data_IF_947156823881
#
_entry.id   IF_947156823881
#
_cell.length_a   1.000
_cell.length_b   1.000
_cell.length_c   1.000
_cell.angle_alpha   90.00
_cell.angle_beta   90.00
_cell.angle_gamma   90.00
#
_symmetry.space_group_name_H-M   'P 1'
#
loop_
_entity.id
_entity.type
_entity.pdbx_description
1 polymer ?
#
# COMPACT_ATOMS: atom_id res chain seq x y z
N UNK A 1 -0.46 -5.84 -4.95
CA UNK A 1 0.16 -5.56 -3.82
C UNK A 1 0.22 -7.23 -2.68
N UNK A 2 1.55 -7.22 -1.73
CA UNK A 2 1.41 -8.41 -1.03
C UNK A 2 1.30 -7.81 0.28
N UNK A 3 0.32 -8.04 0.99
CA UNK A 3 -0.06 -7.39 2.27
C UNK A 3 0.32 -8.64 3.86
N UNK A 4 0.92 -8.10 4.30
CA UNK A 4 1.37 -9.81 5.48
C UNK A 4 0.58 -8.76 6.94
N UNK A 5 -0.38 -10.01 6.96
CA UNK A 5 -1.49 -9.74 8.34
C UNK A 5 -0.32 -10.34 9.60
N UNK A 6 0.09 -8.85 10.67
CA UNK A 6 1.03 -9.67 11.93
C UNK A 6 0.36 -10.21 12.93
N UNK A 7 -1.45 -10.00 13.47
CA UNK A 7 -2.16 -10.45 14.19
C UNK A 7 -2.93 -11.76 14.18
N UNK A 8 -2.74 -12.16 12.32
CA UNK A 8 -3.94 -13.21 12.30
C UNK A 8 -2.54 -14.15 11.81
N UNK A 9 -1.74 -14.60 12.15
CA UNK A 9 -0.80 -15.58 11.98
C UNK A 9 -0.26 -15.37 10.85
N UNK A 10 0.81 -14.74 10.69
CA UNK A 10 1.48 -14.33 9.64
C UNK A 10 0.92 -14.61 8.22
N UNK A 11 -0.51 -14.17 7.72
CA UNK A 11 -0.86 -14.86 6.55
C UNK A 11 -0.74 -13.82 5.34
N UNK A 12 -0.04 -13.93 4.22
CA UNK A 12 0.17 -13.04 3.31
C UNK A 12 -1.27 -12.86 2.42
N UNK A 13 -2.05 -11.52 2.41
CA UNK A 13 -2.95 -11.55 1.06
C UNK A 13 -2.31 -10.96 0.55
N UNK A 14 -2.90 -11.05 -1.25
CA UNK A 14 -3.34 -10.85 -2.11
C UNK A 14 -3.96 -9.44 -1.82
N UNK A 15 -3.98 -8.21 -2.25
CA UNK A 15 -4.53 -6.71 -2.17
C UNK A 15 -4.76 -6.16 -3.41
N UNK A 16 -5.49 -5.23 -3.71
CA UNK A 16 -5.38 -3.90 -4.80
C UNK A 16 -6.47 -2.87 -4.01
N UNK A 17 -5.39 -1.78 -4.55
CA UNK A 17 -5.91 -0.65 -4.35
C UNK A 17 -7.10 -0.20 -4.83
N UNK A 18 -8.35 -0.01 -4.29
CA UNK A 18 -10.00 -0.42 -4.25
C UNK A 18 -10.07 1.19 -4.59
N UNK A 19 -9.69 2.59 -3.41
CA UNK A 19 -10.14 3.76 -3.77
C UNK A 19 -8.94 4.79 -2.49
N UNK A 20 -9.10 5.82 -3.41
CA UNK A 20 -8.29 7.26 -2.13
C UNK A 20 -9.45 8.18 -1.88
N UNK A 21 -9.84 8.15 -1.24
CA UNK A 21 -11.01 9.68 -1.19
C UNK A 21 -10.23 10.51 -0.11
N UNK A 22 -10.37 12.03 -0.72
CA UNK A 22 -10.52 13.04 0.81
C UNK A 22 -11.27 12.65 1.65
N UNK A 23 -11.06 12.90 2.54
CA UNK A 23 -11.68 12.66 4.05
C UNK A 23 -12.00 15.02 4.06
N UNK A 24 -13.15 14.79 4.33
CA UNK A 24 -13.49 16.28 4.46
C UNK A 24 -13.80 16.62 5.46
N UNK A 25 -13.76 17.37 6.44
CA UNK A 25 -14.07 17.79 7.98
C UNK A 25 -12.86 17.78 9.30
N UNK A 26 -11.92 16.74 8.66
CA UNK A 26 -11.02 16.73 9.22
C UNK A 26 -9.58 18.14 9.56
N UNK A 27 -9.56 18.53 10.67
CA UNK A 27 -8.35 19.91 10.47
C UNK A 27 -7.60 19.74 10.10
N UNK A 28 -6.84 19.92 9.43
CA UNK A 28 -5.33 19.76 8.29
C UNK A 28 -5.41 18.94 6.81
N UNK A 29 -6.80 18.18 6.88
CA UNK A 29 -6.63 18.05 5.35
C UNK A 29 -6.29 16.13 5.65
N UNK A 30 -7.46 15.41 5.26
CA UNK A 30 -6.60 13.69 5.29
C UNK A 30 -7.03 13.36 4.52
N UNK A 31 -6.43 11.87 3.90
CA UNK A 31 -7.36 10.80 2.96
C UNK A 31 -7.42 9.39 3.08
N UNK A 32 -7.92 9.22 2.99
CA UNK A 32 -8.23 7.35 3.43
C UNK A 32 -8.18 6.64 1.94
N UNK A 33 -7.04 5.75 2.07
CA UNK A 33 -7.29 4.54 1.10
C UNK A 33 -7.62 3.89 1.69
N UNK A 34 -8.65 2.80 0.50
CA UNK A 34 -8.72 1.73 0.62
C UNK A 34 -8.12 0.73 0.12
N UNK A 35 -7.82 -0.28 0.92
CA UNK A 35 -7.26 -1.79 0.32
C UNK A 35 -7.98 -2.78 0.28
N UNK A 36 -8.44 -3.62 -1.20
CA UNK A 36 -9.08 -4.94 -0.57
C UNK A 36 -7.85 -6.23 -1.17
N UNK A 37 -8.50 -6.70 0.25
CA UNK A 37 -7.87 -8.19 0.17
C UNK A 37 -8.61 -9.18 -0.68
N UNK A 38 -7.75 -9.65 -2.24
CA UNK A 38 -9.00 -10.40 -2.72
C UNK A 38 -9.06 -11.94 -2.59
N UNK A 39 -7.31 -12.59 -1.61
CA UNK A 39 -7.24 -13.69 -1.51
C UNK A 39 -6.21 -13.82 -0.03
N UNK A 40 -6.39 -14.71 1.06
CA UNK A 40 -7.46 -15.66 1.20
C UNK A 40 -8.78 -14.97 1.61
N UNK A 41 -8.49 -14.16 2.30
CA UNK A 41 -10.21 -13.44 2.77
C UNK A 41 -10.30 -11.71 2.67
N UNK A 42 -11.31 -11.83 2.04
CA UNK A 42 -12.04 -10.79 1.53
C UNK A 42 -11.74 -9.60 2.71
N UNK A 43 -11.13 -9.09 2.94
CA UNK A 43 -10.64 -7.88 4.08
C UNK A 43 -10.76 -6.29 3.17
N UNK A 44 -11.45 -5.62 3.55
CA UNK A 44 -11.34 -3.87 3.08
C UNK A 44 -10.54 -3.52 4.59
N UNK A 45 -9.50 -2.99 4.04
CA UNK A 45 -8.57 -2.21 5.17
C UNK A 45 -9.03 -0.82 4.55
N UNK A 46 -9.02 -0.11 5.53
CA UNK A 46 -9.28 1.23 5.55
C UNK A 46 -8.27 2.05 6.29
N UNK A 47 -7.14 3.09 5.44
CA UNK A 47 -5.88 3.77 5.97
C UNK A 47 -6.24 4.77 5.89
N UNK A 48 -6.45 5.68 6.59
CA UNK A 48 -6.43 7.01 6.96
C UNK A 48 -4.95 7.44 6.98
N UNK A 49 -4.76 8.68 5.80
CA UNK A 49 -3.08 8.93 5.72
C UNK A 49 -3.26 10.48 6.01
N UNK A 50 -2.53 11.31 7.05
CA UNK A 50 -2.55 12.64 7.56
C UNK A 50 -1.53 13.14 6.58
N UNK A 51 -1.36 14.40 6.71
CA UNK A 51 -0.23 14.90 5.80
C UNK A 51 1.11 14.90 6.47
N UNK A 52 1.23 14.99 7.77
CA UNK A 52 2.38 14.29 8.23
C UNK A 52 2.55 12.72 7.69
N UNK A 53 2.39 11.73 7.70
CA UNK A 53 2.25 10.48 7.23
C UNK A 53 2.68 10.92 5.44
N UNK A 54 1.67 11.57 4.93
CA UNK A 54 1.93 11.93 3.17
C UNK A 54 3.74 12.60 2.79
N UNK A 55 3.94 13.65 4.10
CA UNK A 55 5.11 13.80 3.75
C UNK A 55 6.29 12.98 3.88
N UNK A 56 6.01 12.10 5.07
CA UNK A 56 7.65 10.89 5.90
C UNK A 56 7.26 10.27 4.08
N UNK A 57 6.16 9.72 3.68
CA UNK A 57 5.87 8.89 2.28
C UNK A 57 7.14 9.34 1.58
N UNK A 58 6.41 10.72 1.20
CA UNK A 58 7.62 11.85 0.07
C UNK A 58 8.92 11.48 0.48
N UNK A 59 9.28 11.93 1.46
CA UNK A 59 10.56 11.51 2.30
C UNK A 59 10.92 10.06 1.88
N UNK A 60 10.27 9.29 1.82
CA UNK A 60 11.09 8.34 2.27
C UNK A 60 10.91 7.58 0.17
N UNK A 61 10.05 7.92 -0.19
CA UNK A 61 10.42 7.69 -2.03
C UNK A 61 11.25 8.91 -2.42
N UNK A 62 11.77 10.20 -2.23
CA UNK A 62 12.48 10.79 -2.45
C UNK A 62 14.18 10.51 -2.25
N UNK A 63 13.83 9.34 -1.69
CA UNK A 63 15.34 8.93 -1.40
C UNK A 63 16.05 8.23 -2.54
N UNK A 64 17.29 8.93 -2.56
CA UNK A 64 18.00 8.68 -4.00
C UNK A 64 18.04 6.96 -4.59
N UNK A 65 18.16 6.25 -3.28
CA UNK A 65 18.68 4.63 -3.18
C UNK A 65 17.41 3.90 -3.97
N UNK A 66 16.08 4.91 -3.50
CA UNK A 66 14.66 4.43 -3.32
C UNK A 66 13.72 4.57 -4.77
N UNK A 67 14.65 5.87 -5.26
CA UNK A 67 14.37 6.84 -6.36
C UNK A 67 15.05 5.68 -7.68
N UNK A 68 16.16 5.06 -7.33
CA UNK A 68 16.72 4.45 -8.60
C UNK A 68 16.02 2.96 -8.94
N UNK A 69 15.68 2.48 -7.91
CA UNK A 69 14.91 1.15 -7.84
C UNK A 69 13.68 1.04 -7.91
N UNK A 70 13.02 2.50 -7.56
CA UNK A 70 11.75 2.84 -8.05
C UNK A 70 11.35 3.00 -9.92
N UNK A 71 12.25 3.71 -10.29
CA UNK A 71 12.66 3.96 -11.63
C UNK A 71 12.87 2.39 -12.22
N UNK A 72 13.75 1.49 -11.98
CA UNK A 72 13.98 0.45 -12.35
C UNK A 72 12.97 -0.48 -12.43
N UNK A 73 12.36 -0.52 -11.34
CA UNK A 73 11.01 -1.00 -11.53
C UNK A 73 9.81 -0.43 -12.23
N UNK A 74 9.20 0.71 -12.06
CA UNK A 74 8.66 1.12 -13.26
C UNK A 74 8.88 1.27 -15.24
N UNK A 75 10.48 0.62 -15.22
CA UNK A 75 10.52 0.36 -16.62
C UNK A 75 10.79 -0.81 -16.75
N UNK A 76 11.17 -1.47 -15.70
CA UNK A 76 11.71 -3.29 -15.98
C UNK A 76 10.86 -4.16 -15.14
N UNK A 77 10.04 -3.74 -13.86
CA UNK A 77 9.25 -4.39 -13.34
C UNK A 77 7.94 -5.66 -14.14
N UNK A 78 8.57 -6.41 -13.62
CA UNK A 78 7.48 -8.33 -13.98
C UNK A 78 6.16 -8.05 -12.58
N UNK A 79 5.04 -8.45 -13.46
CA UNK A 79 3.81 -8.14 -12.28
C UNK A 79 4.34 -9.83 -11.17
N UNK A 80 3.77 -8.87 -10.12
CA UNK A 80 4.26 -10.15 -8.77
C UNK A 80 3.67 -11.62 -8.86
N UNK A 81 4.17 -12.18 -9.08
CA UNK A 81 3.80 -13.69 -9.54
C UNK A 81 3.05 -14.23 -7.63
N UNK A 82 2.23 -14.80 -7.48
CA UNK A 82 1.34 -15.50 -6.18
C UNK A 82 2.60 -16.11 -6.25
N UNK A 83 2.94 -16.40 -4.56
CA UNK A 83 3.74 -17.46 -4.37
C UNK A 83 2.94 -18.89 -4.74
N UNK A 84 3.67 -19.95 -5.11
CA UNK A 84 3.15 -21.36 -5.41
C UNK A 84 2.87 -21.96 -4.01
N UNK A 85 1.19 -22.46 -3.88
CA UNK A 85 1.18 -23.09 -2.84
C UNK A 85 1.87 -24.33 -3.30
N UNK A 86 2.56 -24.67 -2.33
CA UNK A 86 3.03 -26.22 -2.30
C UNK A 86 2.72 -26.34 -0.57
#
# INVERSE_FOLDING_TARGET
MKVNSTGLGKTTMVATFADLQKVDGESGGAMRLNIEATEPVHWSIKATVGGEDLRTFARLMLKPSNLVYVLWLLCFGKKLTPPESH
#
